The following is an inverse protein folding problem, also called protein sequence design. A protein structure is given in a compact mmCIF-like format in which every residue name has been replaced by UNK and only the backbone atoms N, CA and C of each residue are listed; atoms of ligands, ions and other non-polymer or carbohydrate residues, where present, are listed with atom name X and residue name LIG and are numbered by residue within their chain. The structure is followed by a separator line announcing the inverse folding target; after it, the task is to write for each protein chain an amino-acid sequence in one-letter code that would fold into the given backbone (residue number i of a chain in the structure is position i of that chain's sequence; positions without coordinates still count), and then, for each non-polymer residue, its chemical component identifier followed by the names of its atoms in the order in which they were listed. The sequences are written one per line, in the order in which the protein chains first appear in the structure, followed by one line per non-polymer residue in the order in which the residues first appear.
data_IF_386002947093
#
_entry.id   IF_386002947093
#
_cell.length_a   1.000
_cell.length_b   1.000
_cell.length_c   1.000
_cell.angle_alpha   90.00
_cell.angle_beta   90.00
_cell.angle_gamma   90.00
#
_symmetry.space_group_name_H-M   'P 1'
#
loop_
_entity.id
_entity.type
_entity.pdbx_description
1 polymer ?
#
# COMPACT_ATOMS: atom_id res chain seq x y z
N UNK A 1 8.43 -5.57 -12.25
CA UNK A 1 7.69 -6.12 -10.84
C UNK A 1 6.12 -5.60 -11.32
N UNK A 2 5.54 -6.88 -10.78
CA UNK A 2 3.73 -7.03 -11.22
C UNK A 2 3.41 -7.25 -9.76
N UNK A 3 1.96 -6.63 -9.42
CA UNK A 3 1.70 -6.29 -8.12
C UNK A 3 1.32 -7.43 -7.51
N UNK A 4 0.80 -8.77 -8.56
CA UNK A 4 1.23 -10.51 -7.38
C UNK A 4 2.34 -10.38 -7.32
N UNK A 5 3.78 -10.01 -7.87
CA UNK A 5 4.87 -10.49 -6.86
C UNK A 5 5.73 -9.41 -5.81
N UNK A 6 4.90 -8.30 -5.74
CA UNK A 6 5.32 -7.40 -4.52
C UNK A 6 4.07 -8.17 -3.52
N UNK A 7 3.10 -8.55 -4.30
CA UNK A 7 1.99 -9.31 -2.67
C UNK A 7 2.91 -10.36 -2.19
N UNK A 8 3.02 -11.05 -2.81
CA UNK A 8 4.22 -12.13 -2.41
C UNK A 8 5.76 -11.63 -1.65
N UNK A 9 6.05 -10.74 -2.00
CA UNK A 9 7.08 -10.09 -1.42
C UNK A 9 6.47 -9.22 0.12
N UNK A 10 5.48 -8.76 0.11
CA UNK A 10 5.23 -8.20 0.76
C UNK A 10 4.68 -8.88 2.24
N UNK A 11 4.07 -10.19 1.95
CA UNK A 11 3.56 -11.53 3.30
C UNK A 11 4.66 -11.61 3.35
N UNK A 12 6.18 -12.10 2.67
CA UNK A 12 6.96 -12.83 2.61
C UNK A 12 7.92 -11.86 4.25
N UNK A 13 7.84 -10.30 3.67
CA UNK A 13 8.55 -9.89 4.55
C UNK A 13 8.07 -9.02 5.86
N UNK A 14 6.79 -9.74 5.87
CA UNK A 14 5.97 -9.35 6.90
C UNK A 14 5.34 -10.78 7.69
N UNK A 15 6.21 -11.63 8.30
CA UNK A 15 5.65 -12.81 8.61
C UNK A 15 4.62 -13.11 9.97
N UNK A 16 4.73 -11.86 10.41
CA UNK A 16 3.88 -11.66 12.06
C UNK A 16 2.75 -11.10 11.47
N UNK A 17 2.20 -10.41 10.40
CA UNK A 17 0.87 -9.93 9.42
C UNK A 17 0.05 -11.22 9.25
N UNK A 18 -0.81 -11.15 9.28
CA UNK A 18 -2.08 -11.95 8.80
C UNK A 18 -2.83 -10.87 7.89
N UNK A 19 -2.33 -11.69 6.32
CA UNK A 19 -2.92 -10.81 5.32
C UNK A 19 -4.06 -11.59 4.36
N UNK A 20 -5.18 -11.15 4.15
CA UNK A 20 -6.89 -11.07 3.58
C UNK A 20 -6.21 -10.74 1.96
N UNK A 21 -5.58 -11.27 0.90
CA UNK A 21 -5.65 -10.63 -0.41
C UNK A 21 -7.28 -10.54 -0.78
N UNK A 22 -7.87 -9.41 -1.18
CA UNK A 22 -9.30 -9.36 -1.27
C UNK A 22 -9.41 -9.41 -3.07
N UNK A 23 -9.97 -10.19 -3.56
CA UNK A 23 -10.62 -10.61 -4.49
C UNK A 23 -11.89 -9.24 -5.72
N UNK A 24 -11.13 -8.93 -6.58
CA UNK A 24 -12.00 -8.00 -7.23
C UNK A 24 -13.88 -7.78 -7.30
N UNK A 25 -14.57 -9.18 -7.07
CA UNK A 25 -15.74 -8.98 -6.81
C UNK A 25 -16.33 -8.08 -5.96
N UNK A 26 -15.40 -8.13 -5.08
CA UNK A 26 -16.52 -7.50 -3.95
C UNK A 26 -16.59 -6.04 -3.66
N UNK A 27 -15.97 -5.34 -4.86
CA UNK A 27 -16.40 -3.60 -5.13
C UNK A 27 -14.95 -3.48 -5.50
N UNK A 28 -15.62 -2.47 -6.30
CA UNK A 28 -14.62 -1.62 -7.12
C UNK A 28 -14.01 -0.24 -6.15
N UNK A 29 -12.71 0.05 -6.62
CA UNK A 29 -11.87 0.44 -5.27
C UNK A 29 -12.13 0.07 -3.91
N UNK A 30 -11.52 -0.77 -3.81
CA UNK A 30 -11.50 -1.78 -2.31
C UNK A 30 -10.34 -2.06 -2.41
N UNK A 31 -9.45 -2.16 -1.51
CA UNK A 31 -8.00 -2.33 -1.31
C UNK A 31 -7.72 -4.06 -1.72
N UNK A 32 -6.67 -3.94 -1.93
CA UNK A 32 -6.33 -4.97 -2.70
C UNK A 32 -5.82 -5.93 -1.67
N UNK A 33 -5.55 -5.85 -0.01
CA UNK A 33 -5.11 -6.37 1.20
C UNK A 33 -5.53 -6.03 2.52
N UNK A 34 -6.32 -6.99 3.34
CA UNK A 34 -6.57 -6.63 4.62
C UNK A 34 -5.37 -6.65 5.24
N UNK A 35 -4.88 -6.05 6.15
CA UNK A 35 -4.00 -6.96 7.49
C UNK A 35 -4.60 -6.86 8.52
N UNK A 36 -4.50 -7.97 9.51
CA UNK A 36 -4.29 -7.94 10.64
C UNK A 36 -3.73 -7.88 11.54
N UNK A 37 -3.23 -6.76 12.25
CA UNK A 37 -2.20 -6.93 13.35
C UNK A 37 -2.72 -6.28 14.56
N UNK A 38 -2.01 -6.92 15.83
CA UNK A 38 -2.33 -6.28 17.06
C UNK A 38 -3.87 -6.10 17.63
N UNK A 39 -4.56 -7.32 16.57
CA UNK A 39 -6.36 -7.30 16.78
C UNK A 39 -7.12 -5.80 16.42
N UNK A 40 -6.07 -5.46 15.18
CA UNK A 40 -6.86 -4.22 14.38
C UNK A 40 -6.56 -4.76 12.95
N UNK A 41 -7.96 -4.23 11.98
CA UNK A 41 -7.96 -4.18 10.98
C UNK A 41 -6.89 -2.69 10.16
N UNK A 42 -6.76 -3.28 9.32
CA UNK A 42 -6.05 -1.89 8.25
C UNK A 42 -5.51 -2.36 7.23
N UNK A 43 -5.69 -1.43 5.63
CA UNK A 43 -6.16 -2.14 4.50
C UNK A 43 -4.89 -1.21 3.71
N UNK A 44 -4.70 -2.30 2.49
CA UNK A 44 -3.42 -1.53 1.66
C UNK A 44 -4.24 -2.13 0.54
N UNK A 45 -3.48 -0.61 -0.70
CA UNK A 45 -3.74 -0.98 -1.73
C UNK A 45 -2.01 -1.59 -2.25
N UNK A 46 -1.95 -1.73 -3.32
CA UNK A 46 -0.74 -2.60 -3.69
C UNK A 46 -0.68 -1.96 -5.25
N UNK A 47 0.50 -1.12 -5.73
CA UNK A 47 0.92 -0.20 -6.75
C UNK A 47 2.12 -0.46 -7.15
N UNK A 48 2.62 -0.78 -7.92
CA UNK A 48 3.82 -1.27 -9.63
C UNK A 48 3.80 0.12 -10.45
N UNK A 49 5.07 0.67 -10.56
CA UNK A 49 5.61 1.28 -11.67
C UNK A 49 6.83 0.99 -12.07
N UNK A 50 7.13 0.87 -13.55
CA UNK A 50 8.26 0.92 -14.36
C UNK A 50 9.12 2.26 -14.21
N UNK A 51 8.19 3.23 -14.22
CA UNK A 51 8.93 4.60 -14.27
C UNK A 51 8.84 5.42 -12.76
N UNK A 52 7.45 6.22 -13.41
CA UNK A 52 7.34 6.96 -11.43
C UNK A 52 5.90 7.12 -11.69
N UNK A 53 4.91 7.64 -12.59
CA UNK A 53 3.80 7.84 -12.71
C UNK A 53 3.04 6.25 -11.96
N UNK A 54 1.72 6.90 -10.62
CA UNK A 54 1.29 5.38 -9.87
C UNK A 54 -0.11 6.13 -10.64
N UNK A 55 -0.99 4.66 -11.06
CA UNK A 55 -1.83 4.80 -11.73
C UNK A 55 -3.10 4.52 -10.50
N UNK A 56 -4.01 5.37 -9.93
CA UNK A 56 -4.31 5.56 -8.91
C UNK A 56 -6.22 5.40 -9.26
N UNK A 57 -7.13 4.80 -9.64
CA UNK A 57 -8.41 4.89 -10.06
C UNK A 57 -9.63 6.41 -9.00
N UNK A 58 -10.36 6.58 -9.81
CA UNK A 58 -11.31 7.03 -8.64
C UNK A 58 -11.67 6.94 -7.94
N UNK A 59 -12.58 5.62 -8.09
CA UNK A 59 -12.47 4.75 -6.58
C UNK A 59 -12.25 4.14 -5.75
N UNK A 60 -10.34 3.93 -6.58
CA UNK A 60 -9.53 3.77 -4.96
C UNK A 60 -9.02 5.54 -4.26
N UNK A 61 -8.78 6.55 -4.66
CA UNK A 61 -9.38 7.34 -4.64
C UNK A 61 -9.91 8.16 -3.57
N UNK A 62 -11.31 7.72 -4.04
CA UNK A 62 -12.52 8.05 -3.21
C UNK A 62 -12.65 7.27 -1.94
N UNK A 63 -11.96 6.14 -1.83
CA UNK A 63 -11.79 4.99 -0.83
C UNK A 63 -10.45 5.67 0.17
N UNK A 64 -9.39 6.10 -0.36
CA UNK A 64 -8.65 6.75 0.51
C UNK A 64 -9.10 8.15 0.99
N UNK A 65 -9.40 8.67 0.83
CA UNK A 65 -10.26 10.15 0.62
C UNK A 65 -10.82 10.07 2.19
N UNK A 66 -12.03 8.74 2.28
CA UNK A 66 -12.58 8.33 3.19
C UNK A 66 -12.18 7.15 4.13
N UNK A 67 -10.83 6.69 3.99
CA UNK A 67 -10.00 6.34 4.77
C UNK A 67 -9.01 6.97 5.57
N UNK A 68 -8.67 8.26 5.75
CA UNK A 68 -7.27 8.92 6.33
C UNK A 68 -6.87 8.32 7.31
N UNK A 69 -7.64 7.11 7.62
CA UNK A 69 -6.42 6.48 9.27
C UNK A 69 -6.59 5.39 8.45
N UNK A 70 -5.78 3.95 8.83
CA UNK A 70 -5.64 3.08 8.83
C UNK A 70 -5.65 2.27 7.53
N UNK A 71 -5.40 2.94 6.41
CA UNK A 71 -5.09 2.80 5.24
C UNK A 71 -3.93 3.50 4.54
N UNK A 72 -3.49 2.44 3.53
CA UNK A 72 -1.96 2.40 2.80
C UNK A 72 -1.80 2.34 1.56
N UNK A 73 -0.38 2.81 1.17
CA UNK A 73 -0.38 2.46 -0.55
C UNK A 73 0.85 1.88 0.02
N UNK A 74 1.38 0.70 -0.56
CA UNK A 74 2.69 -0.28 -1.14
C UNK A 74 2.71 0.24 -2.38
N UNK A 75 4.48 0.71 -2.44
CA UNK A 75 4.01 0.89 -4.33
C UNK A 75 5.84 0.45 -4.46
N UNK A 76 5.56 -0.34 -5.31
CA UNK A 76 7.13 -0.67 -6.24
C UNK A 76 7.44 -0.18 -7.12
N UNK A 77 8.45 -0.12 -7.05
CA UNK A 77 9.61 0.44 -8.72
C UNK A 77 10.66 -0.36 -8.57
N UNK A 78 10.87 -1.10 -9.61
CA UNK A 78 12.06 -2.17 -9.99
C UNK A 78 12.22 -2.70 -8.54
N UNK A 79 13.45 -2.57 -7.89
CA UNK A 79 13.90 -3.46 -6.19
C UNK A 79 13.29 -2.06 -4.84
N UNK A 80 12.84 -1.16 -5.96
CA UNK A 80 12.77 -0.25 -4.62
C UNK A 80 11.04 -0.37 -4.16
N UNK A 81 10.80 0.00 -2.64
CA UNK A 81 9.32 -0.33 -2.00
C UNK A 81 9.67 0.80 -1.36
N UNK A 82 8.13 1.08 -1.34
CA UNK A 82 7.68 2.83 -0.53
C UNK A 82 6.50 2.31 0.19
N UNK A 83 6.25 2.76 1.11
CA UNK A 83 4.88 2.82 1.76
C UNK A 83 4.63 3.95 2.43
N UNK A 84 3.32 4.71 1.71
CA UNK A 84 2.67 5.67 2.29
C UNK A 84 1.67 5.89 3.19
N UNK A 85 1.18 7.11 3.44
CA UNK A 85 -0.15 6.91 4.44
C UNK A 85 -1.65 7.21 3.50
N UNK A 86 -2.79 7.46 3.87
CA UNK A 86 -3.98 7.52 2.41
C UNK A 86 -3.38 8.69 2.60
N UNK A 87 -3.01 9.74 3.70
CA UNK A 87 -3.35 11.28 3.21
C UNK A 87 -2.46 11.94 2.20
N UNK A 88 -1.66 11.36 1.85
CA UNK A 88 -0.27 10.91 0.43
C UNK A 88 -1.23 10.97 -0.43
N UNK A 89 -2.40 10.67 -0.70
CA UNK A 89 -3.10 10.35 -2.08
C UNK A 89 -2.76 11.60 -3.12
N UNK A 90 -2.84 12.68 -2.32
CA UNK A 90 -2.50 14.13 -3.64
C UNK A 90 -1.19 14.34 -3.68
N UNK A 91 -0.07 14.16 -3.02
CA UNK A 91 1.49 13.65 -3.59
C UNK A 91 2.03 12.74 -4.36
N UNK A 92 0.55 11.57 -4.08
CA UNK A 92 1.32 10.60 -5.34
C UNK A 92 0.66 10.50 -6.29
N UNK A 93 -0.43 11.02 -6.58
CA UNK A 93 -1.15 11.46 -7.90
C UNK A 93 -0.48 12.53 -8.70
N UNK A 94 0.01 13.85 -7.70
CA UNK A 94 0.81 14.29 -8.74
C UNK A 94 2.41 14.16 -8.65
N UNK A 95 3.19 13.37 -8.18
CA UNK A 95 4.87 13.34 -7.87
C UNK A 95 4.80 11.69 -8.47
N UNK A 96 4.28 10.87 -8.08
CA UNK A 96 4.22 9.37 -8.31
C UNK A 96 5.01 8.95 -7.65
N UNK A 97 5.67 7.63 -7.80
CA UNK A 97 6.59 7.03 -6.89
C UNK A 97 7.92 8.00 -6.00
N UNK A 98 8.28 9.35 -6.73
CA UNK A 98 9.21 10.35 -6.20
C UNK A 98 8.72 10.92 -4.92
N UNK A 99 7.11 10.90 -4.61
CA UNK A 99 6.26 11.72 -3.84
C UNK A 99 6.98 11.97 -2.74
N UNK A 100 6.80 12.87 -1.93
CA UNK A 100 7.81 13.13 -0.68
C UNK A 100 6.97 12.14 0.76
N UNK A 101 7.76 12.69 1.80
CA UNK A 101 7.63 11.81 2.73
C UNK A 101 6.81 10.44 2.98
N UNK A 102 7.27 9.56 2.80
CA UNK A 102 6.66 8.29 3.12
C UNK A 102 7.14 7.90 4.21
N UNK A 103 5.85 7.10 4.51
CA UNK A 103 6.40 6.16 5.90
C UNK A 103 7.68 5.33 6.30
N UNK A 104 8.25 4.83 5.26
CA UNK A 104 8.95 4.25 4.81
C UNK A 104 9.33 3.62 3.04
N UNK A 105 10.91 3.25 3.42
CA UNK A 105 11.33 3.21 1.87
C UNK A 105 12.13 1.47 1.69
N UNK A 106 12.01 1.37 2.56
CA UNK A 106 13.02 -0.22 2.64
C UNK A 106 11.87 -1.34 3.15
N UNK A 107 11.99 -2.93 3.56
CA UNK A 107 11.45 -3.37 3.58
C UNK A 107 11.63 -3.75 5.08
N UNK A 108 12.50 -3.20 5.87
CA UNK A 108 12.80 -3.14 7.27
C UNK A 108 12.35 -2.35 7.99
N UNK A 109 11.89 -1.29 7.60
CA UNK A 109 11.14 -0.40 7.82
C UNK A 109 9.68 -0.01 7.97
N UNK A 110 9.19 -0.30 6.64
CA UNK A 110 8.17 -0.66 6.75
C UNK A 110 7.34 -1.81 7.74
N UNK A 111 8.17 -2.90 8.00
CA UNK A 111 7.86 -4.06 8.62
C UNK A 111 8.42 -3.56 10.12
N UNK A 112 8.91 -2.45 10.73
CA UNK A 112 9.46 -2.02 12.08
C UNK A 112 7.94 -1.22 12.07
N UNK A 113 7.06 -0.40 11.17
CA UNK A 113 6.43 0.56 11.39
C UNK A 113 5.08 -0.19 11.42
N UNK A 114 4.59 -1.33 10.57
CA UNK A 114 3.45 -1.79 10.83
C UNK A 114 3.31 -2.62 12.01
N UNK A 115 4.61 -3.37 12.79
CA UNK A 115 4.59 -4.21 14.13
C UNK A 115 4.58 -3.26 14.78
N UNK A 116 4.41 -2.38 15.08
CA UNK A 116 3.86 -1.13 16.12
C UNK A 116 2.60 -0.65 16.17
N UNK A 117 1.73 -0.77 14.93
CA UNK A 117 0.52 -0.96 14.81
C UNK A 117 -0.49 -1.32 15.78
#
# INVERSE_FOLDING_TARGET
MKEKDLYKRFVNETPKILHHRIENFIGVGFPDDVLYINNKFYTCELKCTDHNKIKISPFQISFAMQHPIGHYFLIGHKKEVKLFESKSIDDLLKEGFKAKNPIANNWKDIRDYLYKL
#
